data_IF_652101946128
#
_entry.id   IF_652101946128
#
_cell.length_a   1.000
_cell.length_b   1.000
_cell.length_c   1.000
_cell.angle_alpha   90.00
_cell.angle_beta   90.00
_cell.angle_gamma   90.00
#
_symmetry.space_group_name_H-M   'P 1'
#
loop_
_entity.id
_entity.type
_entity.pdbx_description
1 polymer ?
#
# COMPACT_ATOMS: atom_id res chain seq x y z
N UNK A 1 -1.54 10.20 -17.10
CA UNK A 1 -0.76 8.81 -16.73
C UNK A 1 -0.88 8.80 -15.34
N UNK A 2 -1.99 7.81 -14.82
CA UNK A 2 -2.60 7.56 -13.51
C UNK A 2 -1.09 6.74 -13.25
N UNK A 3 -0.23 7.42 -12.42
CA UNK A 3 0.64 6.43 -11.89
C UNK A 3 0.17 6.14 -10.20
N UNK A 4 0.16 5.12 -10.10
CA UNK A 4 -0.18 3.62 -9.55
C UNK A 4 1.28 3.24 -8.49
N UNK A 5 0.64 3.20 -7.18
CA UNK A 5 1.59 2.19 -6.39
C UNK A 5 2.61 0.89 -7.02
N UNK A 6 3.35 1.22 -6.06
CA UNK A 6 4.37 -0.42 -6.87
C UNK A 6 3.52 -1.64 -6.38
N UNK A 7 3.14 -1.81 -5.27
CA UNK A 7 2.10 -2.96 -4.36
C UNK A 7 0.79 -2.53 -4.49
N UNK A 8 -0.09 -2.33 -5.12
CA UNK A 8 -1.70 -1.61 -4.77
C UNK A 8 -1.96 -2.46 -3.73
N UNK A 9 -2.49 -3.81 -4.03
CA UNK A 9 -2.96 -4.63 -2.57
C UNK A 9 -2.29 -4.54 -1.52
N UNK A 10 -1.26 -4.36 -1.24
CA UNK A 10 -0.36 -4.31 0.19
C UNK A 10 -0.63 -3.05 0.63
N UNK A 11 -0.36 -2.42 -0.19
CA UNK A 11 -0.38 -0.56 0.11
C UNK A 11 -2.35 -0.42 0.79
N UNK A 12 -2.69 -0.74 -0.03
CA UNK A 12 -4.34 -0.65 0.36
C UNK A 12 -4.31 -1.58 1.59
N UNK A 13 -3.79 -2.61 1.95
CA UNK A 13 -4.10 -3.22 3.36
C UNK A 13 -3.67 -2.24 4.31
N UNK A 14 -2.23 -1.56 3.81
CA UNK A 14 -1.57 -0.94 4.93
C UNK A 14 -2.44 0.51 5.81
N UNK A 15 -3.21 0.94 4.46
CA UNK A 15 -3.67 2.07 4.39
C UNK A 15 -4.92 2.22 5.27
N UNK A 16 -5.65 0.71 4.71
CA UNK A 16 -6.72 0.74 5.41
C UNK A 16 -6.80 0.32 7.47
N UNK A 17 -5.54 -0.43 7.64
CA UNK A 17 -4.99 -0.85 8.86
C UNK A 17 -4.30 0.70 9.51
N UNK A 18 -3.90 1.43 8.99
CA UNK A 18 -3.15 2.69 9.70
C UNK A 18 -3.43 3.82 9.14
N UNK A 19 -4.42 4.42 8.29
CA UNK A 19 -4.99 5.38 8.07
C UNK A 19 -6.34 5.26 8.79
N UNK A 20 -7.16 6.75 8.75
CA UNK A 20 -8.99 6.49 8.77
C UNK A 20 -9.43 7.05 7.60
N UNK A 21 -8.58 6.79 5.92
CA UNK A 21 -8.95 6.99 4.88
C UNK A 21 -10.26 6.30 4.54
N UNK A 22 -11.19 6.99 3.45
CA UNK A 22 -11.97 6.15 2.99
C UNK A 22 -11.86 4.84 2.01
N UNK A 23 -12.64 4.16 1.57
CA UNK A 23 -12.55 3.21 0.58
C UNK A 23 -12.53 3.93 -0.69
N UNK A 24 -12.84 4.96 -0.73
CA UNK A 24 -12.79 5.48 -2.09
C UNK A 24 -11.70 6.13 -2.66
N UNK A 25 -10.59 6.72 -1.62
CA UNK A 25 -9.29 7.86 -1.93
C UNK A 25 -8.36 6.05 -1.82
N UNK A 26 -8.65 5.14 -1.09
CA UNK A 26 -8.08 3.98 -1.29
C UNK A 26 -7.95 3.37 -2.65
N UNK A 27 -9.47 2.84 -2.97
CA UNK A 27 -9.53 2.57 -4.42
C UNK A 27 -9.02 3.52 -5.73
N UNK A 28 -8.90 4.98 -5.51
CA UNK A 28 -8.56 5.35 -6.57
C UNK A 28 -7.19 5.82 -6.42
N UNK A 29 -6.65 5.85 -5.06
CA UNK A 29 -5.16 5.77 -5.23
C UNK A 29 -4.45 4.61 -5.80
N UNK A 30 -5.13 3.03 -5.62
CA UNK A 30 -4.29 2.06 -5.83
C UNK A 30 -5.03 1.08 -6.70
N UNK A 31 -5.77 2.36 -7.50
CA UNK A 31 -6.52 2.02 -8.93
C UNK A 31 -7.09 0.68 -8.70
N UNK A 32 -7.68 0.56 -8.16
CA UNK A 32 -9.41 -0.84 -7.19
C UNK A 32 -10.26 -0.27 -7.24
N UNK A 33 -11.14 -1.49 -7.34
CA UNK A 33 -12.27 -0.72 -7.33
C UNK A 33 -13.08 -0.69 -5.39
N UNK A 34 -13.76 -0.03 -5.19
CA UNK A 34 -14.01 0.18 -3.69
C UNK A 34 -14.77 -1.03 -3.03
N UNK A 35 -15.01 -1.92 -4.16
CA UNK A 35 -15.38 -3.05 -3.47
C UNK A 35 -14.41 -4.28 -3.34
N UNK A 36 -13.43 -3.88 -4.06
CA UNK A 36 -11.89 -4.89 -3.63
C UNK A 36 -11.10 -4.17 -2.60
N UNK A 37 -11.35 -2.96 -1.88
CA UNK A 37 -11.06 -2.50 -1.00
C UNK A 37 -11.48 -2.79 0.51
N UNK A 38 -12.94 -2.62 0.17
CA UNK A 38 -13.69 -3.14 1.10
C UNK A 38 -13.60 -4.85 1.76
N UNK A 39 -13.67 -5.67 0.28
CA UNK A 39 -12.92 -7.63 0.92
C UNK A 39 -11.65 -7.30 1.65
N UNK A 40 -10.75 -6.46 0.97
CA UNK A 40 -9.45 -6.45 2.20
C UNK A 40 -9.78 -5.97 3.35
N UNK A 41 -10.55 -5.19 3.60
CA UNK A 41 -11.26 -4.21 5.23
C UNK A 41 -11.45 -5.65 5.74
N UNK A 42 -12.51 -6.84 5.09
CA UNK A 42 -13.45 -7.37 5.30
C UNK A 42 -12.37 -8.42 6.12
N UNK A 43 -11.27 -8.70 5.18
CA UNK A 43 -10.05 -9.70 5.22
C UNK A 43 -10.14 -10.93 4.55
N UNK A 44 -10.93 -10.90 3.66
CA UNK A 44 -11.30 -11.70 2.61
C UNK A 44 -10.42 -11.94 1.88
N UNK A 45 -9.70 -10.82 1.05
CA UNK A 45 -9.21 -11.25 0.01
C UNK A 45 -7.61 -10.49 0.50
N UNK A 46 -7.14 -9.78 1.75
CA UNK A 46 -5.96 -9.77 2.44
C UNK A 46 -5.31 -11.28 3.14
N UNK A 47 -5.94 -12.06 3.04
CA UNK A 47 -5.64 -13.05 4.04
C UNK A 47 -3.89 -13.74 4.09
N UNK A 48 -3.24 -13.41 4.36
CA UNK A 48 -1.43 -13.42 4.50
C UNK A 48 -0.76 -12.16 3.55
N UNK A 49 -1.50 -11.10 3.37
CA UNK A 49 -0.52 -10.30 2.93
C UNK A 49 -0.28 -9.41 3.98
N UNK A 50 1.49 -9.12 3.55
CA UNK A 50 1.74 -8.07 4.64
C UNK A 50 1.50 -6.60 4.18
N UNK A 51 1.21 -5.86 4.99
CA UNK A 51 1.28 -4.85 4.45
C UNK A 51 1.80 -3.76 3.85
N UNK A 52 2.06 -2.93 2.84
CA UNK A 52 3.27 -2.24 2.08
C UNK A 52 3.31 -1.17 2.44
N UNK A 53 4.01 -0.70 3.53
CA UNK A 53 3.90 0.84 3.89
C UNK A 53 4.39 1.89 2.34
N UNK A 54 3.73 2.71 2.45
CA UNK A 54 4.19 3.42 1.58
C UNK A 54 4.30 5.28 1.86
N UNK A 55 4.51 5.27 3.28
CA UNK A 55 5.22 6.80 3.53
C UNK A 55 6.68 6.34 3.65
N UNK A 56 6.75 4.85 4.23
CA UNK A 56 8.45 4.67 4.43
C UNK A 56 9.14 4.43 3.14
N UNK A 57 8.48 4.02 2.32
CA UNK A 57 8.74 4.12 0.83
C UNK A 57 8.84 5.45 0.14
N UNK A 58 8.40 6.43 0.31
CA UNK A 58 8.36 7.66 -0.08
C UNK A 58 7.37 7.56 -1.22
N UNK A 59 6.69 7.04 -0.95
CA UNK A 59 5.44 7.23 -2.31
C UNK A 59 4.38 8.21 -1.64
N UNK A 60 3.84 8.13 -0.54
CA UNK A 60 3.30 9.43 0.01
C UNK A 60 4.05 10.02 1.39
N UNK A 61 3.33 10.83 1.49
CA UNK A 61 3.69 11.62 2.73
C UNK A 61 2.54 11.97 3.73
N UNK A 62 2.98 11.24 5.16
CA UNK A 62 1.84 11.57 6.18
C UNK A 62 1.09 12.85 6.33
N UNK A 63 1.65 13.99 5.86
CA UNK A 63 0.67 15.13 5.58
C UNK A 63 -0.13 14.74 4.51
N UNK A 64 -0.28 14.23 3.28
CA UNK A 64 -1.19 13.93 2.15
C UNK A 64 -2.25 13.04 2.75
N UNK A 65 -1.96 12.14 4.13
CA UNK A 65 -2.88 11.39 4.66
C UNK A 65 -3.70 12.17 5.48
N UNK A 66 -2.79 13.18 6.18
CA UNK A 66 -4.78 13.78 7.37
C UNK A 66 -4.60 14.59 6.69
N UNK A 67 -4.35 15.09 4.89
CA UNK A 67 -5.33 16.02 4.58
C UNK A 67 -6.39 15.47 3.97
N UNK A 68 -6.12 13.93 3.61
CA UNK A 68 -7.37 13.38 3.44
C UNK A 68 -7.96 12.51 4.71
N UNK A 69 -7.83 12.01 5.14
CA UNK A 69 -8.36 11.94 6.75
C UNK A 69 -9.21 12.97 7.13
N UNK A 70 -8.71 14.43 6.84
CA UNK A 70 -9.73 15.45 7.49
C UNK A 70 -10.59 15.74 6.03
N UNK A 71 -10.88 15.04 5.08
CA UNK A 71 -11.52 15.36 3.44
C UNK A 71 -11.95 14.21 2.66
N UNK A 72 -12.54 13.64 2.87
CA UNK A 72 -13.12 12.66 1.97
C UNK A 72 -13.26 12.54 0.38
N UNK A 73 -13.60 13.66 0.00
CA UNK A 73 -13.58 14.01 -1.05
C UNK A 73 -11.95 14.29 -1.65
N UNK A 74 -10.98 14.61 -0.70
CA UNK A 74 -9.63 15.12 -0.94
C UNK A 74 -9.01 13.24 -1.80
N UNK A 75 -8.29 13.54 -2.92
CA UNK A 75 -7.71 12.43 -3.62
C UNK A 75 -5.82 12.35 -3.72
N UNK A 76 -5.86 10.96 -2.77
CA UNK A 76 -4.67 10.98 -2.65
C UNK A 76 -3.80 11.06 -3.44
N UNK A 77 -2.37 12.08 -3.49
CA UNK A 77 -1.41 12.33 -5.01
C UNK A 77 -0.14 11.26 -4.55
N UNK A 78 0.09 10.64 -5.28
CA UNK A 78 1.27 9.83 -5.41
C UNK A 78 2.76 10.40 -5.49
N UNK A 79 3.63 10.53 -4.91
CA UNK A 79 4.85 11.20 -4.75
C UNK A 79 5.52 10.27 -6.20
N UNK A 80 5.96 10.88 -7.21
CA UNK A 80 6.56 10.34 -8.47
C UNK A 80 8.20 10.31 -7.84
N UNK A 81 8.32 9.29 -7.01
CA UNK A 81 9.58 8.45 -6.41
C UNK A 81 10.02 7.47 -7.64
N UNK A 82 10.91 8.24 -8.09
CA UNK A 82 12.11 7.22 -9.13
C UNK A 82 12.93 6.50 -7.87
N UNK A 83 12.46 5.68 -7.53
CA UNK A 83 12.86 4.59 -7.18
C UNK A 83 12.94 3.31 -7.40
N UNK A 84 13.99 2.75 -7.93
CA UNK A 84 13.78 1.38 -8.56
C UNK A 84 14.00 0.56 -7.67
N UNK A 85 13.23 -0.27 -6.99
CA UNK A 85 13.22 -1.22 -5.54
C UNK A 85 13.90 -1.78 -6.56
N UNK A 86 15.32 -1.49 -5.78
CA UNK A 86 16.56 -3.26 -5.75
C UNK A 86 15.64 -3.98 -5.28
N UNK A 87 15.21 -5.08 -6.34
CA UNK A 87 15.07 -6.51 -5.66
C UNK A 87 16.03 -6.98 -4.84
N UNK A 88 15.50 -6.48 -3.42
CA UNK A 88 16.43 -7.66 -2.64
C UNK A 88 15.67 -8.63 -2.57
N UNK A 89 16.63 -9.78 -3.71
CA UNK A 89 16.81 -11.55 -3.59
C UNK A 89 16.88 -11.41 -1.90
N UNK A 90 15.88 -11.82 -1.51
CA UNK A 90 16.39 -12.84 -0.32
C UNK A 90 17.25 -14.64 -0.55
N UNK A 91 17.95 -13.94 -0.50
CA UNK A 91 18.96 -15.30 -0.58
C UNK A 91 18.54 -16.06 0.83
N UNK A 92 18.56 -17.53 0.01
CA UNK A 92 18.11 -18.56 0.81
C UNK A 92 19.68 -18.86 1.22
N UNK A 93 19.66 -18.61 2.80
CA UNK A 93 20.87 -19.01 3.60
C UNK A 93 20.41 -20.11 4.34
N UNK A 94 20.74 -21.37 2.98
CA UNK A 94 20.41 -22.89 3.52
C UNK A 94 21.63 -23.00 4.58
N UNK A 95 22.01 -23.07 5.30
CA UNK A 95 22.90 -23.78 6.30
C UNK A 95 23.11 -25.23 6.43
N UNK A 96 23.75 -25.79 5.52
CA UNK A 96 24.18 -27.16 5.47
C UNK A 96 24.75 -27.41 6.80
N UNK A 97 23.87 -28.44 7.53
CA UNK A 97 24.22 -29.45 9.01
C UNK A 97 25.42 -30.19 8.50
N UNK A 98 26.55 -30.25 8.58
CA UNK A 98 27.27 -31.49 8.10
C UNK A 98 26.56 -32.40 9.10
N UNK A 99 26.44 -34.17 9.01
CA UNK A 99 26.85 -35.35 9.52
C UNK A 99 27.13 -36.31 8.95
#
# INVERSE_FOLDING_TARGET
MTTLPLMPKATAVWLIEKTALSFTQIAEFCGMHPLEVQAIADGEVAQGIVGYDPVANHQLKLEEIHRCEANPDARLKILATNNPVKRRSKGARYTPVAK
#
